data_IF_754368198987
#
_entry.id   IF_754368198987
#
_cell.length_a   1.000
_cell.length_b   1.000
_cell.length_c   1.000
_cell.angle_alpha   90.00
_cell.angle_beta   90.00
_cell.angle_gamma   90.00
#
_symmetry.space_group_name_H-M   'P 1'
#
loop_
_entity.id
_entity.type
_entity.pdbx_description
1 polymer ?
#
# COMPACT_ATOMS: atom_id res chain seq x y z
N UNK A 1 28.79 8.78 25.10
CA UNK A 1 27.46 8.17 24.73
C UNK A 1 26.19 9.31 24.47
N UNK A 2 25.28 9.33 23.79
CA UNK A 2 24.32 9.90 23.49
C UNK A 2 23.29 9.78 24.19
N UNK A 3 22.42 10.69 25.00
CA UNK A 3 21.36 10.46 25.62
C UNK A 3 19.98 10.64 24.70
N UNK A 4 19.23 9.52 24.60
CA UNK A 4 18.05 9.26 23.56
C UNK A 4 16.84 9.70 23.77
N UNK A 5 15.60 10.26 24.18
CA UNK A 5 14.94 10.54 24.54
C UNK A 5 14.15 10.48 23.15
N UNK A 6 13.89 10.16 22.07
CA UNK A 6 12.96 10.05 21.30
C UNK A 6 13.46 9.01 19.77
N UNK A 7 13.31 8.10 20.23
CA UNK A 7 13.35 7.46 18.64
C UNK A 7 12.63 7.41 17.59
N UNK A 8 12.12 7.63 16.23
CA UNK A 8 11.85 7.66 15.29
C UNK A 8 12.48 6.56 14.15
N UNK A 9 11.29 5.69 14.15
CA UNK A 9 11.99 4.66 13.06
C UNK A 9 12.00 4.68 11.44
N UNK A 10 12.71 4.66 10.82
CA UNK A 10 12.88 5.68 9.50
C UNK A 10 12.45 4.32 8.31
N UNK A 11 11.68 3.32 8.67
CA UNK A 11 11.36 2.34 7.97
C UNK A 11 10.14 1.37 8.51
N UNK A 12 8.99 1.08 7.63
CA UNK A 12 7.91 0.25 8.46
C UNK A 12 8.56 -0.93 8.85
N UNK A 13 9.76 -1.30 8.20
CA UNK A 13 10.50 -2.49 9.08
C UNK A 13 10.67 -2.51 10.32
N UNK A 14 11.65 -0.75 10.37
CA UNK A 14 12.21 -0.55 11.63
C UNK A 14 10.82 -0.77 12.78
N UNK A 15 9.87 -0.01 11.94
CA UNK A 15 8.30 0.28 12.97
C UNK A 15 7.90 -1.00 13.42
N UNK A 16 7.72 -1.53 12.65
CA UNK A 16 7.42 -3.45 13.33
C UNK A 16 8.20 -3.78 13.60
N UNK A 17 9.82 -4.13 13.78
CA UNK A 17 10.17 -4.51 15.00
C UNK A 17 9.96 -3.94 16.00
N UNK A 18 10.18 -2.45 16.30
CA UNK A 18 10.18 -2.05 17.58
C UNK A 18 9.11 -2.07 18.35
N UNK A 19 8.32 -1.76 17.20
CA UNK A 19 6.35 -1.97 18.05
C UNK A 19 6.65 -3.77 18.68
N UNK A 20 6.70 -4.56 17.85
CA UNK A 20 6.60 -6.22 18.54
C UNK A 20 7.85 -5.90 18.86
N UNK A 21 8.47 -5.25 19.89
CA UNK A 21 9.82 -5.68 21.11
C UNK A 21 9.88 -3.91 22.11
N UNK A 22 8.43 -3.22 22.16
CA UNK A 22 8.54 -2.04 22.43
C UNK A 22 8.83 -2.45 24.10
N UNK A 23 8.55 -3.32 24.63
CA UNK A 23 8.58 -4.05 25.99
C UNK A 23 10.20 -3.56 26.38
N UNK A 24 11.28 -4.26 25.68
CA UNK A 24 12.61 -4.16 25.80
C UNK A 24 12.97 -2.55 26.38
N UNK A 25 12.22 -1.35 25.46
CA UNK A 25 12.35 -0.31 25.60
C UNK A 25 11.91 0.47 26.81
N UNK A 26 10.96 -0.60 27.49
CA UNK A 26 10.47 0.38 29.03
C UNK A 26 11.08 0.68 29.78
N UNK A 27 12.77 -0.52 30.27
CA UNK A 27 13.78 -0.13 31.21
C UNK A 27 14.36 1.31 30.52
N UNK A 28 14.66 2.01 29.59
CA UNK A 28 14.60 2.99 29.09
C UNK A 28 14.63 4.49 28.76
N UNK A 29 14.74 5.48 28.86
CA UNK A 29 13.78 7.09 29.44
C UNK A 29 13.86 7.19 27.81
N UNK A 30 13.92 6.08 26.70
CA UNK A 30 13.68 6.85 25.28
C UNK A 30 12.25 6.28 25.02
N UNK A 31 11.05 7.28 24.31
CA UNK A 31 10.24 7.20 24.36
C UNK A 31 10.25 6.60 22.43
N UNK A 32 9.39 5.69 21.66
CA UNK A 32 9.32 5.16 20.55
C UNK A 32 8.03 5.66 19.79
N UNK A 33 8.34 6.49 18.38
CA UNK A 33 7.37 7.00 17.95
C UNK A 33 6.87 6.17 16.60
N UNK A 34 6.31 5.00 17.70
CA UNK A 34 5.26 3.75 16.91
C UNK A 34 3.78 3.89 17.41
N UNK A 35 2.95 3.38 16.75
CA UNK A 35 2.18 2.35 17.25
C UNK A 35 1.95 0.84 17.09
N UNK A 36 1.00 0.58 18.07
CA UNK A 36 1.07 -0.90 18.93
C UNK A 36 1.17 -1.88 17.55
N UNK A 37 1.80 -3.22 17.60
CA UNK A 37 2.16 -4.04 16.67
C UNK A 37 1.25 -4.69 15.74
N UNK A 38 -0.15 -4.69 16.54
CA UNK A 38 -1.54 -5.74 15.82
C UNK A 38 -1.87 -4.77 14.63
N UNK A 39 -1.45 -3.14 14.93
CA UNK A 39 -2.44 -2.08 14.38
C UNK A 39 -1.05 -1.98 13.18
N UNK A 40 0.45 -1.95 13.22
CA UNK A 40 1.21 -2.18 12.60
C UNK A 40 0.75 -3.42 11.52
N UNK A 41 1.10 -4.81 12.14
CA UNK A 41 0.49 -5.92 11.23
C UNK A 41 -0.26 -5.95 10.15
N UNK A 42 -1.85 -5.47 10.43
CA UNK A 42 -2.65 -4.87 9.78
C UNK A 42 -2.16 -4.46 8.09
N UNK A 43 -1.83 -3.49 8.58
CA UNK A 43 -0.94 -2.21 7.43
C UNK A 43 0.37 -2.66 6.64
N UNK A 44 0.44 -3.62 7.17
CA UNK A 44 2.33 -4.11 6.62
C UNK A 44 1.63 -5.23 5.57
N UNK A 45 0.16 -5.57 5.23
CA UNK A 45 0.17 -6.55 4.31
C UNK A 45 -1.51 -6.29 3.99
N UNK A 46 -1.46 -6.18 2.49
CA UNK A 46 -2.71 -5.53 1.51
C UNK A 46 -3.40 -5.90 2.42
N UNK A 47 -3.38 -7.58 1.82
CA UNK A 47 -4.79 -8.53 2.08
C UNK A 47 -5.44 -8.11 3.25
N UNK A 48 -4.63 -8.10 4.19
CA UNK A 48 -5.06 -7.93 5.93
C UNK A 48 -5.42 -6.35 6.00
N UNK A 49 -4.98 -5.03 5.39
CA UNK A 49 -5.31 -3.62 5.34
C UNK A 49 -6.64 -3.98 5.13
N UNK A 50 -7.12 -4.59 3.18
CA UNK A 50 -8.31 -4.63 2.79
C UNK A 50 -9.52 -5.16 3.49
N UNK A 51 -8.96 -6.55 4.22
CA UNK A 51 -9.84 -6.85 4.44
C UNK A 51 -10.54 -6.03 6.06
N UNK A 52 -9.21 -5.51 6.66
CA UNK A 52 -9.92 -4.73 7.66
C UNK A 52 -10.77 -3.82 7.88
N UNK A 53 -10.34 -2.70 6.74
CA UNK A 53 -11.22 -1.86 6.12
C UNK A 53 -12.60 -2.41 5.88
N UNK A 54 -12.80 -3.61 4.66
CA UNK A 54 -13.93 -3.80 4.70
C UNK A 54 -15.06 -4.30 5.92
N UNK A 55 -13.88 -5.06 6.97
CA UNK A 55 -14.80 -4.93 8.24
C UNK A 55 -15.51 -4.01 9.06
N UNK A 56 -14.45 -2.93 9.03
CA UNK A 56 -14.37 -1.76 9.42
C UNK A 56 -15.92 -0.57 8.90
N UNK A 57 -16.26 -0.93 7.63
CA UNK A 57 -17.19 -0.49 5.97
C UNK A 57 -16.24 0.70 5.93
N UNK A 58 -14.82 0.52 5.89
CA UNK A 58 -14.04 2.03 5.46
C UNK A 58 -14.14 1.79 3.78
N UNK A 59 -13.82 2.91 2.90
CA UNK A 59 -13.89 2.66 1.33
C UNK A 59 -12.25 1.57 1.03
N UNK A 60 -12.36 0.80 0.72
CA UNK A 60 -11.11 -0.07 -0.53
C UNK A 60 -11.33 -0.37 -1.69
N UNK A 61 -10.76 -0.87 -2.67
CA UNK A 61 -10.72 -1.37 -3.88
C UNK A 61 -11.56 -2.56 -3.85
N UNK A 62 -12.46 -3.33 -4.77
CA UNK A 62 -12.64 -4.22 -5.22
C UNK A 62 -11.64 -4.98 -4.89
N UNK A 63 -11.36 -6.44 -4.91
CA UNK A 63 -10.45 -7.42 -4.74
C UNK A 63 -10.51 -8.79 -4.48
N UNK A 64 -9.36 -9.30 -5.22
CA UNK A 64 -9.50 -11.00 -4.68
C UNK A 64 -7.77 -11.34 -4.24
N UNK A 65 -7.62 -12.69 -3.76
CA UNK A 65 -6.51 -12.82 -3.87
C UNK A 65 -6.27 -14.12 -4.39
N UNK A 66 -4.49 -13.88 -4.64
CA UNK A 66 -3.69 -14.80 -5.85
C UNK A 66 -2.53 -15.93 -5.05
N UNK A 67 -3.13 -17.30 -4.97
CA UNK A 67 -2.24 -18.28 -4.00
C UNK A 67 -1.07 -18.42 -4.39
N UNK A 68 -1.68 -18.58 -5.26
CA UNK A 68 0.13 -19.44 -6.50
C UNK A 68 0.40 -18.72 -8.06
N UNK A 69 1.42 -19.24 -8.77
CA UNK A 69 1.76 -18.99 -9.99
C UNK A 69 0.47 -19.57 -10.54
N UNK A 70 -0.16 -20.25 -10.76
CA UNK A 70 -0.98 -21.67 -11.53
C UNK A 70 -2.35 -21.04 -11.38
N UNK A 71 -2.95 -20.14 -10.55
CA UNK A 71 -3.84 -19.21 -10.15
C UNK A 71 -3.99 -17.95 -11.09
N UNK A 72 -3.10 -17.71 -11.47
CA UNK A 72 -2.86 -16.13 -11.76
C UNK A 72 -4.02 -15.75 -12.98
N UNK A 73 -4.15 -16.58 -13.85
CA UNK A 73 -4.97 -16.91 -15.46
C UNK A 73 -6.01 -17.10 -14.90
N UNK A 74 -6.67 -17.79 -14.04
CA UNK A 74 -7.89 -18.13 -13.56
C UNK A 74 -8.70 -16.52 -12.60
N UNK A 75 -7.72 -16.54 -12.12
CA UNK A 75 -8.29 -15.53 -11.28
C UNK A 75 -8.34 -14.30 -12.01
N UNK A 76 -7.29 -13.99 -13.30
CA UNK A 76 -7.92 -12.65 -14.32
C UNK A 76 -8.81 -12.88 -14.61
N UNK A 77 -9.28 -13.88 -15.10
CA UNK A 77 -10.65 -14.37 -15.98
C UNK A 77 -11.90 -14.25 -14.96
N UNK A 78 -11.34 -14.80 -12.86
CA UNK A 78 -13.10 -14.56 -12.89
C UNK A 78 -12.92 -12.67 -12.16
N UNK A 79 -12.10 -12.42 -12.06
CA UNK A 79 -12.09 -11.37 -11.71
C UNK A 79 -12.69 -10.44 -12.67
N UNK A 80 -12.87 -10.27 -13.86
CA UNK A 80 -13.59 -9.78 -14.94
C UNK A 80 -13.67 -8.36 -14.86
N UNK A 81 -12.49 -7.42 -14.47
CA UNK A 81 -12.27 -6.20 -15.04
C UNK A 81 -11.39 -6.08 -16.05
N UNK A 82 -11.74 -4.38 -16.72
CA UNK A 82 -10.76 -4.26 -18.26
C UNK A 82 -9.70 -3.67 -17.45
N UNK A 83 -9.71 -3.00 -16.23
CA UNK A 83 -8.59 -2.32 -15.52
C UNK A 83 -8.44 -2.74 -14.32
N UNK A 84 -6.99 -3.18 -14.08
CA UNK A 84 -6.68 -3.99 -12.63
C UNK A 84 -5.23 -4.12 -12.18
N UNK A 85 -5.13 -4.00 -10.67
CA UNK A 85 -3.53 -4.26 -10.17
C UNK A 85 -3.64 -5.62 -10.31
N UNK A 86 -2.14 -6.07 -10.05
CA UNK A 86 -1.23 -7.67 -9.67
C UNK A 86 -0.05 -6.63 -8.77
N UNK A 87 -0.23 -7.09 -7.58
CA UNK A 87 0.79 -6.79 -6.64
C UNK A 87 1.08 -7.50 -5.25
N UNK A 88 2.39 -8.18 -4.82
CA UNK A 88 2.46 -9.00 -4.21
C UNK A 88 1.75 -8.16 -2.61
N UNK A 89 1.25 -9.10 -1.78
CA UNK A 89 0.43 -8.51 -0.60
C UNK A 89 1.52 -7.98 0.31
N UNK A 90 2.76 -8.36 0.51
CA UNK A 90 4.02 -7.65 1.53
C UNK A 90 4.68 -6.99 0.09
N UNK A 91 4.53 -5.68 -0.01
CA UNK A 91 5.43 -4.84 -0.99
C UNK A 91 5.46 -3.57 -0.62
N UNK A 92 6.55 -2.28 -0.90
CA UNK A 92 6.61 -1.21 -0.84
C UNK A 92 7.10 -0.43 -2.06
N UNK A 93 6.82 0.76 -1.62
CA UNK A 93 7.08 1.93 -3.17
C UNK A 93 6.65 1.06 -4.18
N UNK A 94 5.48 0.57 -4.68
CA UNK A 94 5.03 0.15 -6.06
C UNK A 94 5.92 -0.94 -6.37
N UNK A 95 7.10 -1.81 -6.11
CA UNK A 95 7.63 -2.93 -6.22
C UNK A 95 6.75 -4.13 -6.96
N UNK A 96 7.43 -4.57 -7.93
CA UNK A 96 6.66 -5.83 -8.91
C UNK A 96 5.18 -5.24 -8.74
N UNK A 97 4.67 -4.43 -9.28
CA UNK A 97 3.24 -3.96 -9.70
C UNK A 97 3.26 -4.19 -11.03
N UNK A 98 2.16 -4.68 -11.82
CA UNK A 98 1.51 -4.92 -12.69
C UNK A 98 0.48 -4.36 -13.07
N UNK A 99 0.10 -3.11 -14.07
CA UNK A 99 -1.06 -2.59 -13.73
C UNK A 99 -1.69 -2.80 -15.20
N UNK A 100 -2.55 -3.73 -15.30
CA UNK A 100 -3.50 -3.80 -16.62
C UNK A 100 -4.27 -2.94 -16.98
N UNK A 101 -4.43 -1.96 -18.12
CA UNK A 101 -5.21 -1.29 -18.75
C UNK A 101 -5.98 -1.09 -19.90
N UNK A 102 -6.65 -0.72 -20.16
CA UNK A 102 -7.48 -0.66 -21.16
C UNK A 102 -7.32 0.50 -21.82
N UNK A 103 -7.43 1.77 -21.46
CA UNK A 103 -6.94 3.42 -22.26
C UNK A 103 -4.93 3.14 -22.54
N UNK A 104 -4.53 2.46 -22.95
CA UNK A 104 -3.12 2.14 -23.39
C UNK A 104 -3.04 1.35 -24.21
N UNK A 105 -2.15 1.63 -25.65
CA UNK A 105 -1.57 0.94 -26.47
C UNK A 105 -0.12 0.47 -26.11
N UNK A 106 0.81 0.48 -25.93
CA UNK A 106 1.96 0.17 -25.79
C UNK A 106 2.33 -0.15 -24.21
N UNK A 107 3.25 -1.04 -23.73
CA UNK A 107 3.85 -1.32 -22.39
C UNK A 107 4.58 -0.71 -22.50
N UNK A 108 4.74 0.57 -21.05
CA UNK A 108 5.85 1.26 -20.10
C UNK A 108 5.90 1.01 -18.91
N UNK A 109 6.89 1.15 -18.32
CA UNK A 109 7.00 1.19 -17.20
C UNK A 109 7.13 2.57 -16.38
N UNK A 110 6.66 2.45 -15.18
CA UNK A 110 6.54 3.56 -14.34
C UNK A 110 7.19 3.83 -12.76
N UNK A 111 7.84 4.80 -12.03
CA UNK A 111 8.04 4.52 -10.68
C UNK A 111 9.40 3.88 -10.68
N UNK A 112 10.32 4.84 -11.57
CA UNK A 112 11.62 3.91 -11.64
C UNK A 112 11.95 2.73 -12.14
N UNK A 113 10.82 2.31 -13.01
CA UNK A 113 10.75 0.48 -13.46
C UNK A 113 10.04 -0.65 -12.17
N UNK A 114 9.53 -0.09 -11.47
CA UNK A 114 8.73 -0.48 -10.40
C UNK A 114 7.46 -1.13 -10.44
N UNK A 115 6.75 -0.20 -11.41
CA UNK A 115 5.63 -0.66 -12.29
C UNK A 115 5.61 -0.80 -13.54
N UNK A 116 4.66 -2.00 -13.57
CA UNK A 116 4.94 -2.67 -15.47
C UNK A 116 3.54 -1.75 -15.91
N UNK A 117 3.36 -1.36 -16.57
CA UNK A 117 1.77 -1.06 -16.90
C UNK A 117 1.99 -1.72 -18.84
N UNK A 118 0.82 -2.67 -18.72
CA UNK A 118 0.39 -3.33 -20.20
C UNK A 118 -1.16 -3.11 -20.43
N UNK A 119 -1.39 -3.02 -21.68
CA UNK A 119 -2.58 -2.88 -22.44
C UNK A 119 -3.12 -4.60 -22.09
N UNK A 120 -4.51 -4.34 -21.87
CA UNK A 120 -5.07 -5.62 -21.55
C UNK A 120 -5.19 -6.84 -22.59
N UNK A 121 -4.97 -6.21 -24.01
CA UNK A 121 -4.75 -7.11 -25.22
C UNK A 121 -3.79 -7.88 -25.61
N UNK A 122 -2.94 -7.05 -24.46
CA UNK A 122 -0.75 -7.57 -25.03
C UNK A 122 -0.93 -8.39 -23.56
N UNK A 123 -1.45 -8.47 -22.37
CA UNK A 123 -1.30 -9.54 -21.28
C UNK A 123 -0.70 -10.68 -21.23
N UNK A 124 0.62 -11.08 -20.94
CA UNK A 124 0.75 -12.21 -21.73
C UNK A 124 1.41 -13.14 -20.36
N UNK A 125 1.78 -14.32 -20.25
CA UNK A 125 2.57 -15.13 -19.43
C UNK A 125 4.25 -14.58 -19.07
N UNK A 126 4.46 -13.87 -19.77
CA UNK A 126 6.04 -13.53 -19.52
C UNK A 126 5.82 -12.39 -18.52
N UNK A 127 4.63 -11.68 -18.63
CA UNK A 127 4.48 -10.54 -17.57
C UNK A 127 4.19 -10.89 -15.98
N UNK A 128 3.94 -12.14 -16.11
CA UNK A 128 3.72 -12.79 -14.54
C UNK A 128 5.49 -13.63 -14.51
N UNK A 129 5.96 -13.77 -15.15
CA UNK A 129 6.93 -14.63 -14.88
C UNK A 129 7.92 -13.75 -13.82
N UNK A 130 7.70 -12.67 -13.41
CA UNK A 130 8.04 -11.55 -12.22
C UNK A 130 7.83 -12.30 -10.89
N UNK A 131 6.51 -12.99 -10.63
CA UNK A 131 6.22 -13.75 -9.74
C UNK A 131 6.15 -15.16 -9.66
N UNK A 132 7.07 -15.73 -10.36
CA UNK A 132 7.47 -17.36 -10.14
C UNK A 132 7.81 -17.74 -9.31
N UNK A 133 8.58 -16.98 -8.22
CA UNK A 133 9.22 -17.42 -7.28
C UNK A 133 9.11 -17.23 -5.61
N UNK A 134 8.68 -15.24 -5.37
CA UNK A 134 8.95 -15.33 -4.31
C UNK A 134 7.73 -14.42 -3.68
N UNK A 135 6.69 -13.98 -4.20
CA UNK A 135 5.90 -13.18 -3.86
C UNK A 135 4.01 -13.07 -3.61
N UNK A 136 4.30 -14.31 -3.42
CA UNK A 136 2.53 -15.20 -3.00
C UNK A 136 2.63 -14.87 -1.46
N UNK A 137 1.11 -14.42 -1.40
CA UNK A 137 0.01 -14.41 -2.03
C UNK A 137 0.50 -13.26 -2.69
N UNK A 138 -0.57 -13.21 -4.08
CA UNK A 138 -0.51 -11.93 -4.53
C UNK A 138 -1.71 -10.80 -4.17
N UNK A 139 -2.59 -9.30 -4.44
CA UNK A 139 -3.60 -9.20 -4.63
C UNK A 139 -4.04 -9.17 -5.88
N UNK A 140 -5.05 -9.08 -6.41
CA UNK A 140 -5.22 -8.58 -7.88
C UNK A 140 -7.10 -7.47 -7.14
N UNK A 141 -6.51 -6.30 -7.66
CA UNK A 141 -7.50 -5.47 -7.55
C UNK A 141 -7.83 -4.42 -8.43
N UNK A 142 -9.15 -3.89 -8.47
CA UNK A 142 -9.64 -2.76 -9.42
C UNK A 142 -8.52 -1.94 -9.53
N UNK A 143 -8.12 -1.21 -10.71
CA UNK A 143 -7.54 -0.30 -10.76
C UNK A 143 -8.51 1.47 -10.25
N UNK A 144 -7.80 2.06 -9.22
CA UNK A 144 -8.82 2.99 -9.28
C UNK A 144 -8.15 4.10 -9.99
N UNK A 145 -9.05 5.14 -10.41
CA UNK A 145 -8.34 6.37 -11.01
C UNK A 145 -8.13 7.17 -10.31
N UNK A 146 -7.51 8.17 -11.24
CA UNK A 146 -6.80 9.35 -10.61
C UNK A 146 -7.50 10.35 -10.42
N UNK A 147 -6.90 11.36 -9.69
CA UNK A 147 -6.06 11.59 -9.07
C UNK A 147 -6.09 10.53 -7.83
N UNK A 148 -4.20 10.56 -7.18
CA UNK A 148 -4.40 9.75 -5.92
C UNK A 148 -4.10 10.83 -4.60
N UNK A 149 -4.53 10.92 -3.72
CA UNK A 149 -4.41 11.70 -2.64
C UNK A 149 -3.82 10.62 -1.52
N UNK A 150 -2.58 11.45 -0.59
CA UNK A 150 -2.37 10.65 0.30
C UNK A 150 -3.03 11.85 1.57
N UNK A 151 -3.24 10.93 3.04
CA UNK A 151 -3.76 11.19 4.07
C UNK A 151 -2.74 11.24 4.86
N UNK A 152 -1.87 12.26 5.50
CA UNK A 152 -1.10 12.45 6.76
C UNK A 152 -1.58 12.36 7.67
N UNK A 153 -1.58 11.38 9.52
CA UNK A 153 -2.28 11.43 9.85
C UNK A 153 -1.89 11.59 11.28
N UNK A 154 -1.68 12.66 11.81
CA UNK A 154 -1.32 12.74 13.35
C UNK A 154 -2.20 12.24 14.73
N UNK A 155 -2.04 11.04 15.14
CA UNK A 155 -2.71 10.67 15.84
C UNK A 155 -2.34 9.98 17.57
N UNK A 156 -2.76 10.26 18.22
CA UNK A 156 -2.62 9.92 19.85
C UNK A 156 -3.26 9.42 20.37
N UNK A 157 -3.20 7.93 21.24
CA UNK A 157 -3.86 7.01 22.26
C UNK A 157 -5.24 6.46 21.38
N UNK A 158 -5.25 6.29 19.98
CA UNK A 158 -6.31 6.10 19.43
C UNK A 158 -7.27 7.25 18.65
N UNK A 159 -6.64 8.42 18.76
CA UNK A 159 -7.63 9.85 18.64
C UNK A 159 -6.58 10.41 17.34
N UNK A 160 -7.51 11.05 16.64
CA UNK A 160 -6.95 11.89 15.37
C UNK A 160 -6.84 13.13 16.01
N UNK A 161 -5.77 13.72 15.92
CA UNK A 161 -5.31 15.12 16.44
C UNK A 161 -5.44 15.77 15.07
N UNK A 162 -4.62 15.19 13.76
CA UNK A 162 -4.58 16.01 12.53
C UNK A 162 -4.93 15.40 11.58
N UNK A 163 -5.34 15.51 10.54
CA UNK A 163 -5.38 14.71 9.04
C UNK A 163 -5.46 15.66 7.97
N UNK A 164 -4.15 15.66 6.66
CA UNK A 164 -3.89 16.90 6.33
C UNK A 164 -3.99 15.89 4.52
N UNK A 165 -4.68 16.38 3.94
CA UNK A 165 -4.70 16.14 2.50
C UNK A 165 -4.08 16.54 1.62
N UNK A 166 -2.82 15.56 0.68
CA UNK A 166 -2.10 16.11 -0.42
C UNK A 166 -2.36 15.44 -1.54
N UNK A 167 -2.40 16.25 -2.57
CA UNK A 167 -2.58 15.66 -3.75
C UNK A 167 -1.09 15.41 -4.35
N UNK A 168 -0.98 14.47 -5.29
CA UNK A 168 -0.03 13.56 -6.05
C UNK A 168 0.26 14.27 -6.97
N UNK A 169 1.26 15.01 -7.18
CA UNK A 169 1.43 15.75 -8.98
C UNK A 169 1.77 14.42 -9.64
N UNK A 170 2.25 13.71 -9.62
CA UNK A 170 2.99 12.20 -10.21
C UNK A 170 1.83 11.42 -9.51
N UNK A 171 0.56 10.64 -9.97
CA UNK A 171 0.20 9.35 -9.04
C UNK A 171 1.20 7.82 -9.00
N UNK A 172 2.33 7.75 -9.88
CA UNK A 172 2.70 6.92 -9.79
C UNK A 172 4.22 7.25 -9.22
N UNK A 173 4.72 8.18 -9.12
CA UNK A 173 5.62 9.08 -8.45
C UNK A 173 5.65 9.76 -7.08
N UNK A 174 5.63 8.56 -5.85
CA UNK A 174 5.29 9.25 -4.39
C UNK A 174 6.25 10.71 -4.26
N UNK A 175 7.16 10.61 -4.80
CA UNK A 175 8.44 11.81 -4.42
C UNK A 175 8.57 12.89 -5.44
N UNK A 176 7.93 12.88 -6.28
CA UNK A 176 8.01 13.89 -7.69
C UNK A 176 6.84 14.68 -6.78
N UNK A 177 6.86 14.89 -5.74
CA UNK A 177 6.12 16.31 -5.32
C UNK A 177 4.30 15.89 -4.89
N UNK A 178 3.92 16.94 -3.94
CA UNK A 178 2.31 17.03 -3.16
C UNK A 178 2.20 18.69 -2.95
N UNK A 179 0.79 18.77 -3.54
CA UNK A 179 -0.15 20.07 -3.46
C UNK A 179 -0.78 19.53 -2.33
N UNK A 180 -0.39 20.04 -1.19
CA UNK A 180 -1.30 20.38 -0.03
C UNK A 180 -3.04 20.93 -0.16
N UNK A 181 -4.01 20.31 -0.42
CA UNK A 181 -5.18 20.48 -0.60
C UNK A 181 -6.38 19.82 0.30
N UNK A 182 -6.98 20.82 1.25
CA UNK A 182 -7.53 20.28 1.93
C UNK A 182 -9.04 20.06 0.90
N UNK A 183 -9.29 18.42 1.64
CA UNK A 183 -10.61 18.06 0.98
C UNK A 183 -11.44 17.05 2.39
N UNK A 184 -12.04 18.04 2.70
CA UNK A 184 -12.93 17.72 3.75
C UNK A 184 -13.63 16.08 3.93
N UNK A 185 -14.00 15.71 3.01
CA UNK A 185 -14.67 14.44 2.51
C UNK A 185 -13.51 12.73 2.83
N UNK A 186 -12.46 13.24 2.26
CA UNK A 186 -10.60 12.64 2.89
C UNK A 186 -10.35 12.91 4.36
N UNK A 187 -10.36 13.97 4.69
CA UNK A 187 -9.75 14.26 6.04
C UNK A 187 -11.14 13.45 6.93
N UNK A 188 -12.09 13.71 6.73
CA UNK A 188 -13.28 12.77 7.67
C UNK A 188 -13.40 11.26 7.58
N UNK A 189 -12.83 10.70 6.75
CA UNK A 189 -12.61 9.67 6.27
C UNK A 189 -10.92 9.10 7.29
N UNK A 190 -10.25 9.92 7.38
CA UNK A 190 -9.00 9.67 8.13
C UNK A 190 -8.79 10.05 9.78
N UNK A 191 -9.87 10.25 10.01
CA UNK A 191 -10.80 10.86 11.17
C UNK A 191 -11.38 9.59 12.26
N UNK A 192 -12.01 8.57 11.60
CA UNK A 192 -12.75 7.59 11.74
C UNK A 192 -11.68 6.52 11.83
#
# INVERSE_FOLDING_TARGET
KYKIDLLIPGSDEEALNLSKNINNFKKTKCTIATIDYKTLYIFSDKIRTYKSLKEKNLPFPEFDIIKNFKEIKKKIKEFNKKDFVIKPSLSRGGRNVLVVRSDIKKVFFKNYGRETHVPINKISNKHFLMYKKIFFPLVISERLREPTFDLDMLAYKGKSIRVVSRKRLNSAEPNAGHIVKRINKLENIGKN
#
